data_IF_302489270976
#
_entry.id   IF_302489270976
#
_cell.length_a   1.000
_cell.length_b   1.000
_cell.length_c   1.000
_cell.angle_alpha   90.00
_cell.angle_beta   90.00
_cell.angle_gamma   90.00
#
_symmetry.space_group_name_H-M   'P 1'
#
loop_
_entity.id
_entity.type
_entity.pdbx_description
1 polymer ?
#
# COMPACT_ATOMS: atom_id res chain seq x y z
N UNK A 1 -5.68 0.75 -20.16
CA UNK A 1 -4.39 0.63 -19.61
C UNK A 1 -4.48 1.24 -18.17
N UNK A 2 -3.96 0.45 -16.88
CA UNK A 2 -3.69 0.96 -15.50
C UNK A 2 -3.10 2.25 -15.48
N UNK A 3 -3.44 3.05 -14.73
CA UNK A 3 -2.63 5.03 -14.23
C UNK A 3 -2.61 4.39 -12.80
N UNK A 4 -1.01 4.30 -12.97
CA UNK A 4 -0.32 4.25 -11.70
C UNK A 4 0.23 5.75 -11.07
N UNK A 5 -0.09 6.24 -9.64
CA UNK A 5 0.86 7.25 -9.66
C UNK A 5 1.62 7.32 -8.11
N UNK A 6 2.43 7.69 -8.02
CA UNK A 6 3.16 7.97 -6.44
C UNK A 6 2.79 9.61 -6.54
N UNK A 7 3.10 10.01 -5.42
CA UNK A 7 2.82 11.27 -4.71
C UNK A 7 3.32 11.49 -3.18
N UNK A 8 3.33 12.84 -2.68
CA UNK A 8 3.40 13.40 -1.50
C UNK A 8 2.44 13.24 -0.51
N UNK A 9 1.45 13.80 -1.66
CA UNK A 9 0.33 14.00 -0.94
C UNK A 9 -0.86 13.23 -0.69
N UNK A 10 -1.55 13.27 0.97
CA UNK A 10 -2.42 12.44 1.25
C UNK A 10 -3.76 13.44 0.94
N UNK A 11 -4.97 12.76 1.51
CA UNK A 11 -6.26 13.68 0.80
C UNK A 11 -6.83 14.50 2.36
N UNK A 12 -6.29 15.28 2.54
CA UNK A 12 -6.71 16.32 3.07
C UNK A 12 -6.35 17.01 2.61
N UNK A 13 -7.36 18.39 3.48
CA UNK A 13 -7.57 19.88 3.22
C UNK A 13 -6.37 20.58 2.44
N UNK A 14 -5.55 21.05 4.05
CA UNK A 14 -3.98 21.19 3.71
C UNK A 14 -3.05 20.57 2.87
N UNK A 15 -3.32 19.30 2.59
CA UNK A 15 -2.07 18.87 1.49
C UNK A 15 -2.65 19.30 -0.37
N UNK A 16 -4.04 19.07 -0.14
CA UNK A 16 -4.44 19.90 -1.70
C UNK A 16 -4.50 21.30 -1.63
N UNK A 17 -5.02 22.07 -0.45
CA UNK A 17 -4.52 23.38 -1.21
C UNK A 17 -3.47 24.44 -0.81
N UNK A 18 -3.18 23.83 0.22
CA UNK A 18 -2.35 25.10 1.06
C UNK A 18 -0.86 24.17 1.00
N UNK A 19 -0.63 23.21 1.20
CA UNK A 19 0.72 22.88 0.23
C UNK A 19 1.03 22.82 -1.04
N UNK A 20 2.66 22.31 -1.21
CA UNK A 20 3.26 22.26 -2.27
C UNK A 20 3.51 20.65 -2.06
N UNK A 21 2.97 20.05 -3.34
CA UNK A 21 3.62 18.73 -2.99
C UNK A 21 3.31 18.23 -4.75
N UNK A 22 3.92 17.18 -4.79
CA UNK A 22 4.40 16.26 -6.02
C UNK A 22 3.73 15.25 -6.13
N UNK A 23 2.95 14.69 -7.69
CA UNK A 23 2.33 13.44 -8.23
C UNK A 23 2.64 13.31 -9.08
N UNK A 24 3.02 12.27 -9.43
CA UNK A 24 3.96 11.94 -10.95
C UNK A 24 2.95 10.15 -11.68
N UNK A 25 2.96 10.37 -12.98
CA UNK A 25 2.33 8.95 -13.41
C UNK A 25 4.08 8.17 -13.52
N UNK A 26 3.56 6.39 -13.08
CA UNK A 26 5.05 5.89 -13.54
C UNK A 26 4.41 5.46 -14.77
N UNK A 27 5.22 5.40 -15.42
CA UNK A 27 4.92 5.04 -17.03
C UNK A 27 5.63 3.50 -17.64
N UNK A 28 6.80 3.30 -16.88
CA UNK A 28 7.02 1.78 -17.01
C UNK A 28 5.98 0.54 -16.42
N UNK A 29 6.25 0.01 -17.24
CA UNK A 29 5.69 -1.35 -17.41
C UNK A 29 5.37 -2.38 -16.03
N UNK A 30 7.52 -2.24 -15.92
CA UNK A 30 7.97 -3.27 -15.11
C UNK A 30 7.55 -2.31 -13.51
N UNK A 31 7.77 -1.20 -13.17
CA UNK A 31 7.87 -0.62 -12.29
C UNK A 31 6.38 -0.40 -11.94
N UNK A 32 5.19 -0.30 -12.77
CA UNK A 32 4.11 -0.52 -12.02
C UNK A 32 3.51 -1.94 -11.81
N UNK A 33 4.04 -2.87 -12.26
CA UNK A 33 4.17 -4.04 -12.18
C UNK A 33 4.29 -4.52 -10.69
N UNK A 34 5.87 -4.05 -10.32
CA UNK A 34 6.27 -3.51 -8.57
C UNK A 34 5.34 -3.55 -7.66
N UNK A 35 5.48 -2.13 -7.95
CA UNK A 35 4.42 -1.36 -6.95
C UNK A 35 3.09 -1.79 -6.84
N UNK A 36 2.42 -2.82 -7.82
CA UNK A 36 1.49 -3.54 -7.85
C UNK A 36 1.34 -4.82 -6.65
N UNK A 37 2.42 -5.19 -7.05
CA UNK A 37 3.34 -6.09 -6.08
C UNK A 37 3.12 -6.59 -4.89
N UNK A 38 3.80 -4.57 -4.75
CA UNK A 38 4.00 -4.59 -3.14
C UNK A 38 3.10 -4.05 -2.43
N UNK A 39 1.84 -3.47 -3.35
CA UNK A 39 -0.04 -3.14 -2.56
C UNK A 39 -0.49 -4.29 -2.30
N UNK A 40 -0.13 -5.14 -3.35
CA UNK A 40 -0.43 -6.91 -3.14
C UNK A 40 -0.67 -7.25 -1.85
N UNK A 41 0.97 -7.40 -1.16
CA UNK A 41 0.96 -7.86 -0.37
C UNK A 41 1.45 -6.90 0.75
N UNK A 42 0.69 -6.23 0.87
CA UNK A 42 -0.05 -5.10 2.00
C UNK A 42 -1.53 -5.46 2.27
N UNK A 43 -2.12 -5.66 1.37
CA UNK A 43 -3.47 -5.60 1.66
C UNK A 43 -3.41 -7.69 1.58
N UNK A 44 -2.90 -8.37 1.79
CA UNK A 44 -2.68 -9.72 2.32
C UNK A 44 -1.78 -9.88 3.48
N UNK A 45 -1.74 -9.10 4.38
CA UNK A 45 -0.60 -8.98 5.70
C UNK A 45 -2.38 -9.18 6.74
N UNK A 46 -2.06 -10.25 7.02
CA UNK A 46 -2.74 -10.50 8.08
C UNK A 46 -1.86 -11.05 9.78
N UNK A 47 -0.62 -10.16 10.11
CA UNK A 47 -0.06 -10.40 11.25
C UNK A 47 0.15 -8.63 11.88
N UNK A 48 0.05 -7.85 11.32
CA UNK A 48 -0.47 -6.24 11.66
C UNK A 48 -0.95 -5.46 10.75
N UNK A 49 -1.68 -6.42 9.90
CA UNK A 49 -2.71 -5.23 9.62
C UNK A 49 -4.12 -5.21 10.59
N UNK A 50 -4.81 -4.17 10.40
CA UNK A 50 -6.51 -4.36 11.06
C UNK A 50 -8.03 -3.73 10.45
N UNK A 51 -8.53 -4.08 10.21
CA UNK A 51 -9.91 -3.69 9.87
C UNK A 51 -10.69 -2.68 10.87
N UNK A 52 -10.82 -1.68 10.68
CA UNK A 52 -11.19 -0.14 11.44
C UNK A 52 -12.83 -0.40 11.15
N UNK A 53 -13.48 -0.78 11.97
CA UNK A 53 -15.05 -0.78 11.97
C UNK A 53 -15.80 0.95 12.08
N UNK A 54 -16.90 0.72 12.04
CA UNK A 54 -17.43 2.44 12.05
C UNK A 54 -17.57 3.22 13.47
N UNK A 55 -17.03 2.15 14.54
CA UNK A 55 -16.60 2.46 15.67
C UNK A 55 -15.66 2.97 16.29
N UNK A 56 -14.75 2.61 15.12
CA UNK A 56 -13.37 2.81 15.32
C UNK A 56 -12.05 1.93 15.83
N UNK A 57 -12.66 1.21 16.06
CA UNK A 57 -12.03 -0.49 16.68
C UNK A 57 -11.46 -0.87 15.63
N UNK A 58 -9.68 -1.33 16.23
CA UNK A 58 -8.91 -2.32 15.48
C UNK A 58 -9.32 -3.25 15.15
N UNK A 59 -9.98 -3.93 14.58
CA UNK A 59 -9.88 -5.16 14.71
C UNK A 59 -8.84 -5.96 13.87
N UNK A 60 -8.31 -7.52 14.62
CA UNK A 60 -6.90 -7.82 14.22
C UNK A 60 -7.94 -8.52 12.37
N UNK A 61 -6.90 -9.04 11.26
CA UNK A 61 -7.40 -9.47 10.36
C UNK A 61 -7.58 -11.17 10.59
N UNK A 62 -8.46 -11.50 10.54
CA UNK A 62 -8.44 -13.19 10.68
C UNK A 62 -8.83 -14.02 9.20
N UNK A 63 -8.31 -14.36 8.43
CA UNK A 63 -8.93 -14.25 7.00
C UNK A 63 -8.35 -16.30 7.17
N UNK A 64 -8.01 -17.30 8.07
CA UNK A 64 -7.75 -18.33 7.99
C UNK A 64 -6.23 -18.82 7.27
N UNK A 65 -5.70 -17.40 6.45
CA UNK A 65 -4.51 -17.72 5.56
C UNK A 65 -3.19 -17.73 6.56
N UNK A 66 -2.14 -18.46 5.79
CA UNK A 66 -1.07 -18.55 6.72
C UNK A 66 -0.09 -17.39 7.28
N UNK A 67 0.16 -17.10 8.36
CA UNK A 67 0.56 -15.89 8.46
C UNK A 67 1.04 -15.43 7.44
N UNK A 68 1.15 -13.67 7.26
CA UNK A 68 2.20 -12.95 6.34
C UNK A 68 1.98 -12.15 6.64
N UNK A 69 3.31 -11.40 7.04
CA UNK A 69 3.89 -9.67 7.72
C UNK A 69 4.53 -9.15 6.44
N UNK A 70 3.48 -8.10 5.87
CA UNK A 70 4.18 -7.08 4.73
C UNK A 70 5.09 -6.98 5.00
N UNK A 71 5.81 -6.17 5.57
CA UNK A 71 7.27 -5.39 5.54
C UNK A 71 8.18 -6.43 5.19
N UNK A 72 8.06 -8.09 6.14
CA UNK A 72 9.22 -8.60 5.90
C UNK A 72 8.89 -9.45 4.17
N UNK A 73 7.92 -9.78 3.81
CA UNK A 73 7.64 -9.91 2.97
C UNK A 73 7.88 -8.85 1.70
N UNK A 74 7.84 -8.22 1.79
CA UNK A 74 8.28 -6.64 0.61
C UNK A 74 9.44 -7.07 0.61
N UNK A 75 10.41 -7.05 2.00
CA UNK A 75 12.07 -7.37 2.01
C UNK A 75 12.12 -8.28 0.99
N UNK A 76 11.52 -9.69 1.39
CA UNK A 76 11.97 -10.70 0.99
C UNK A 76 11.65 -10.88 -1.06
N UNK A 77 10.65 -10.20 -1.59
CA UNK A 77 10.52 -9.87 -2.74
C UNK A 77 11.16 -8.97 -3.39
N UNK A 78 11.78 -7.85 -2.57
CA UNK A 78 12.81 -7.12 -3.38
C UNK A 78 14.16 -7.45 -3.15
N UNK A 79 14.59 -8.35 -2.38
CA UNK A 79 15.91 -9.56 -2.86
C UNK A 79 15.96 -10.62 -3.98
N UNK A 80 14.62 -10.93 -4.31
CA UNK A 80 14.92 -12.03 -4.65
C UNK A 80 14.47 -11.09 -6.67
N UNK A 81 14.55 -10.38 -7.00
CA UNK A 81 14.32 -9.44 -7.89
C UNK A 81 15.74 -8.47 -8.05
#
# INVERSE_FOLDING_TARGET
QEEIYMGSADWMNRNIYRRIEVCFPIYDQSIKRQVKDIIGLQLKDNTQAVWIDKELHNKMVEDGQPALRSQEAIYQYLQQN
#
